data_IF_816747099559
#
_entry.id   IF_816747099559
#
_cell.length_a   1.000
_cell.length_b   1.000
_cell.length_c   1.000
_cell.angle_alpha   90.00
_cell.angle_beta   90.00
_cell.angle_gamma   90.00
#
_symmetry.space_group_name_H-M   'P 1'
#
loop_
_entity.id
_entity.type
_entity.pdbx_description
1 polymer ?
#
# COMPACT_ATOMS: atom_id res chain seq x y z
N UNK A 1 55.81 4.29 28.16
CA UNK A 1 55.30 5.21 28.73
C UNK A 1 54.47 6.26 27.18
N UNK A 2 55.21 6.02 26.10
CA UNK A 2 54.07 6.71 25.28
C UNK A 2 52.94 6.55 24.75
N UNK A 3 52.33 4.98 25.03
CA UNK A 3 51.23 4.75 24.61
C UNK A 3 50.01 5.04 25.99
N UNK A 4 50.51 5.26 26.91
CA UNK A 4 49.40 5.61 28.06
C UNK A 4 49.17 7.44 27.79
N UNK A 5 49.67 8.33 27.09
CA UNK A 5 49.33 9.04 26.70
C UNK A 5 48.65 9.04 24.91
N UNK A 6 48.99 8.72 24.44
CA UNK A 6 48.20 8.09 23.04
C UNK A 6 46.82 7.67 23.56
N UNK A 7 47.16 6.82 23.88
CA UNK A 7 45.56 6.32 24.43
C UNK A 7 44.60 7.37 25.09
N UNK A 8 45.20 8.08 25.92
CA UNK A 8 43.97 9.10 26.85
C UNK A 8 43.95 10.55 26.21
N UNK A 9 44.81 10.54 25.19
CA UNK A 9 44.39 11.59 24.02
C UNK A 9 42.94 10.83 22.78
N UNK A 10 43.38 10.09 22.59
CA UNK A 10 42.16 9.40 21.87
C UNK A 10 40.43 9.25 22.68
N UNK A 11 40.67 8.50 24.02
CA UNK A 11 39.73 8.66 25.19
C UNK A 11 39.21 10.16 24.96
N UNK A 12 39.96 11.35 25.08
CA UNK A 12 39.14 12.46 25.25
C UNK A 12 38.69 13.60 23.91
N UNK A 13 39.01 12.86 22.88
CA UNK A 13 38.63 12.59 21.76
C UNK A 13 37.53 12.29 21.53
N UNK A 14 36.84 10.97 21.82
CA UNK A 14 35.88 10.17 21.91
C UNK A 14 35.27 10.83 23.20
N UNK A 15 35.25 11.39 24.16
CA UNK A 15 34.81 12.10 24.98
C UNK A 15 34.11 13.29 24.44
N UNK A 16 34.37 14.48 23.98
CA UNK A 16 34.43 15.56 23.44
C UNK A 16 33.06 16.05 22.98
N UNK A 17 32.45 14.33 22.26
CA UNK A 17 30.96 14.56 21.69
C UNK A 17 30.15 14.14 22.84
N UNK A 18 29.51 13.96 23.31
CA UNK A 18 28.81 13.75 24.33
C UNK A 18 27.64 12.54 23.49
N UNK A 19 27.52 11.47 23.76
CA UNK A 19 26.80 10.18 23.23
C UNK A 19 25.43 10.42 23.54
N UNK A 20 24.90 11.51 24.19
CA UNK A 20 23.54 11.73 25.01
C UNK A 20 23.29 12.41 23.57
N UNK A 21 24.07 13.61 23.23
CA UNK A 21 23.46 14.46 22.22
C UNK A 21 23.16 14.03 20.95
N UNK A 22 24.28 12.69 20.77
CA UNK A 22 23.92 12.11 19.49
C UNK A 22 22.50 11.47 19.39
N UNK A 23 22.53 10.87 20.67
CA UNK A 23 20.72 10.22 20.90
C UNK A 23 20.03 11.11 20.99
N UNK A 24 19.72 12.39 21.20
CA UNK A 24 19.08 13.03 21.20
C UNK A 24 18.51 13.91 19.83
N UNK A 25 19.71 13.72 19.01
CA UNK A 25 19.40 14.47 17.67
C UNK A 25 19.15 12.82 16.97
N UNK A 26 19.39 11.70 17.18
CA UNK A 26 18.66 10.64 16.42
C UNK A 26 17.18 10.59 16.33
N UNK A 27 16.39 11.11 17.87
CA UNK A 27 15.30 10.79 18.17
C UNK A 27 14.84 11.92 17.43
N UNK A 28 15.66 13.01 17.44
CA UNK A 28 14.58 13.95 16.43
C UNK A 28 14.54 13.66 15.01
N UNK A 29 15.55 13.11 14.79
CA UNK A 29 15.61 12.80 13.15
C UNK A 29 14.91 11.44 12.48
N UNK A 30 14.58 10.71 13.97
CA UNK A 30 13.51 9.52 13.85
C UNK A 30 11.98 10.39 13.76
N UNK A 31 11.96 11.35 14.29
CA UNK A 31 10.47 12.14 14.57
C UNK A 31 10.13 12.53 13.08
N UNK A 32 11.27 12.85 12.76
CA UNK A 32 11.04 13.90 10.97
C UNK A 32 10.69 12.68 10.39
N UNK A 33 11.71 11.72 9.95
CA UNK A 33 11.49 10.89 9.77
C UNK A 33 10.17 10.14 9.23
N UNK A 34 9.84 9.74 10.79
CA UNK A 34 8.50 8.95 10.89
C UNK A 34 7.27 10.14 10.44
N UNK A 35 7.38 11.22 10.44
CA UNK A 35 6.29 12.52 9.94
C UNK A 35 6.39 12.30 8.38
N UNK A 36 7.27 12.37 7.48
CA UNK A 36 7.71 12.42 6.19
C UNK A 36 7.19 10.80 5.56
N UNK A 37 7.34 10.19 6.21
CA UNK A 37 6.97 8.70 5.50
C UNK A 37 5.11 8.65 6.31
N UNK A 38 4.66 9.40 7.58
CA UNK A 38 3.36 9.15 7.60
C UNK A 38 2.45 10.30 6.50
N UNK A 39 3.37 11.24 6.21
CA UNK A 39 2.62 11.48 5.20
C UNK A 39 2.50 10.99 3.37
N UNK A 40 4.04 10.55 3.19
CA UNK A 40 3.27 9.90 1.97
C UNK A 40 2.75 8.36 2.01
N UNK A 41 2.25 8.42 3.12
CA UNK A 41 1.09 6.93 3.27
C UNK A 41 -0.03 7.66 3.15
N UNK A 42 -0.50 9.02 3.94
CA UNK A 42 -1.68 9.52 4.13
C UNK A 42 -2.02 10.07 2.24
N UNK A 43 -0.76 10.73 1.87
CA UNK A 43 -1.36 11.30 0.35
C UNK A 43 -1.36 10.30 -0.73
N UNK A 44 -1.13 8.80 0.37
CA UNK A 44 -1.50 7.81 -1.08
C UNK A 44 -3.07 7.38 -0.95
N UNK A 45 -3.49 7.16 0.75
CA UNK A 45 -4.87 6.92 1.36
C UNK A 45 -5.74 7.89 0.18
N UNK A 46 -5.43 9.34 0.14
CA UNK A 46 -6.14 10.44 -0.35
C UNK A 46 -6.51 10.24 -1.89
N UNK A 47 -5.02 9.33 -2.36
CA UNK A 47 -5.61 9.12 -3.79
C UNK A 47 -5.82 7.80 -4.41
N UNK A 48 -6.22 6.78 -3.25
CA UNK A 48 -6.86 5.78 -3.03
C UNK A 48 -8.84 6.21 -2.84
N UNK A 49 -8.69 7.01 -2.10
CA UNK A 49 -10.52 7.64 -2.09
C UNK A 49 -11.17 7.82 -2.78
N UNK A 50 -9.73 8.62 -3.68
CA UNK A 50 -10.37 9.79 -5.00
C UNK A 50 -10.45 8.66 -6.09
N UNK A 51 -10.25 7.60 -6.24
CA UNK A 51 -10.30 6.60 -7.39
C UNK A 51 -11.74 5.76 -6.95
N UNK A 52 -12.08 5.69 -5.53
CA UNK A 52 -13.20 4.67 -5.05
C UNK A 52 -14.36 6.08 -4.97
N UNK A 53 -14.27 7.09 -5.30
CA UNK A 53 -14.98 8.05 -5.29
C UNK A 53 -15.50 8.52 -7.05
N UNK A 54 -14.16 8.62 -7.73
CA UNK A 54 -14.45 8.41 -9.37
C UNK A 54 -15.36 6.85 -9.62
N UNK A 55 -15.25 6.34 -9.36
CA UNK A 55 -15.94 4.52 -9.61
C UNK A 55 -17.47 4.76 -9.16
N UNK A 56 -17.71 5.45 -8.28
CA UNK A 56 -18.61 5.78 -7.91
C UNK A 56 -19.73 7.22 -8.47
N UNK A 57 -18.90 7.71 -9.16
CA UNK A 57 -19.41 8.60 -10.30
C UNK A 57 -19.50 8.52 -11.13
N UNK A 58 -18.84 6.97 -11.69
CA UNK A 58 -18.90 6.66 -13.28
C UNK A 58 -18.21 7.36 -14.35
N UNK A 59 -17.63 8.64 -13.88
CA UNK A 59 -16.96 8.90 -15.68
C UNK A 59 -15.75 8.24 -15.27
N UNK A 60 -15.51 7.34 -16.20
CA UNK A 60 -14.42 6.41 -17.44
C UNK A 60 -13.07 7.63 -17.34
N UNK A 61 -13.25 8.37 -17.75
CA UNK A 61 -11.90 9.58 -17.78
C UNK A 61 -11.18 9.73 -16.59
N UNK A 62 -12.13 10.51 -15.44
CA UNK A 62 -12.09 10.51 -13.66
C UNK A 62 -10.93 9.26 -13.24
N UNK A 63 -11.48 8.13 -13.44
CA UNK A 63 -11.36 6.73 -13.12
C UNK A 63 -9.80 6.62 -13.46
N UNK A 64 -9.61 6.61 -15.12
CA UNK A 64 -8.56 6.42 -15.31
C UNK A 64 -7.46 7.22 -14.68
N UNK A 65 -7.42 8.97 -14.83
CA UNK A 65 -6.74 9.55 -14.44
C UNK A 65 -6.39 9.53 -13.15
N UNK A 66 -7.55 9.41 -12.35
CA UNK A 66 -7.14 8.96 -10.62
C UNK A 66 -6.09 7.28 -10.56
N UNK A 67 -6.72 6.87 -11.38
CA UNK A 67 -5.75 5.12 -11.26
C UNK A 67 -3.95 6.03 -11.34
N UNK A 68 -4.06 6.45 -12.67
CA UNK A 68 -3.18 7.07 -13.02
C UNK A 68 -2.24 7.90 -11.92
N UNK A 69 -2.37 8.88 -11.68
CA UNK A 69 -2.26 9.64 -10.48
C UNK A 69 -1.47 8.93 -8.51
N UNK A 70 -2.86 7.35 -8.77
CA UNK A 70 -2.48 6.91 -7.46
C UNK A 70 -1.05 5.66 -7.91
N UNK A 71 -1.54 5.47 -9.25
CA UNK A 71 0.02 4.81 -9.65
C UNK A 71 1.36 5.17 -9.25
N UNK A 72 1.06 6.64 -10.04
CA UNK A 72 2.55 7.38 -9.93
C UNK A 72 2.99 7.98 -8.18
N UNK A 73 2.11 8.09 -7.50
CA UNK A 73 2.38 8.35 -6.91
C UNK A 73 2.92 7.24 -5.53
N UNK A 74 2.11 6.17 -5.52
CA UNK A 74 2.66 5.12 -4.91
C UNK A 74 3.89 4.26 -5.55
N UNK A 75 4.57 4.37 -6.73
CA UNK A 75 5.65 4.28 -7.40
C UNK A 75 7.18 5.19 -7.26
N UNK A 76 6.37 5.87 -6.54
CA UNK A 76 7.77 7.38 -6.93
C UNK A 76 7.45 7.89 -4.86
N UNK A 77 6.78 7.15 -4.08
CA UNK A 77 6.63 7.35 -2.60
C UNK A 77 7.17 5.91 -1.59
N UNK A 78 8.12 6.12 -0.71
CA UNK A 78 8.36 5.08 0.15
C UNK A 78 6.50 5.07 0.83
N UNK A 79 6.72 4.21 2.11
CA UNK A 79 5.59 3.62 2.41
C UNK A 79 4.07 4.34 1.98
N UNK A 80 3.90 4.03 0.51
CA UNK A 80 3.06 4.60 -0.04
C UNK A 80 2.34 3.38 -0.76
N UNK A 81 2.37 2.24 -0.44
CA UNK A 81 1.56 1.25 -1.09
C UNK A 81 0.23 0.91 -0.83
N UNK A 82 -0.24 1.15 -2.12
CA UNK A 82 -1.97 1.42 -2.64
C UNK A 82 -2.92 0.15 -1.99
N UNK A 83 -2.31 -1.05 -1.55
CA UNK A 83 -3.17 -2.20 -1.67
C UNK A 83 -3.95 -2.28 -2.43
N UNK A 84 -4.49 -3.55 -2.32
CA UNK A 84 -5.59 -4.03 -3.45
C UNK A 84 -6.87 -3.18 -3.26
N UNK A 85 -7.27 -2.88 -4.71
CA UNK A 85 -8.07 -1.49 -4.89
C UNK A 85 -9.19 -2.56 -5.86
N UNK A 86 -10.50 -2.18 -5.82
CA UNK A 86 -11.48 -2.71 -6.38
C UNK A 86 -12.07 -1.44 -7.48
N UNK A 87 -12.07 -1.87 -8.41
CA UNK A 87 -13.81 -0.87 -9.40
C UNK A 87 -14.84 -1.32 -8.97
N UNK A 88 -15.19 -1.29 -7.96
CA UNK A 88 -16.74 -2.03 -7.56
C UNK A 88 -17.84 -1.36 -8.45
N UNK A 89 -17.55 -0.38 -8.63
CA UNK A 89 -18.78 0.33 -9.15
C UNK A 89 -19.07 0.41 -10.86
N UNK A 90 -18.16 0.60 -11.20
CA UNK A 90 -17.51 0.39 -12.59
C UNK A 90 -17.88 -1.47 -13.50
N UNK A 91 -17.75 -2.24 -12.20
CA UNK A 91 -17.89 -4.00 -12.43
C UNK A 91 -19.49 -4.28 -12.06
N UNK A 92 -20.28 -3.09 -11.55
CA UNK A 92 -21.38 -3.47 -11.70
C UNK A 92 -22.57 -2.92 -13.03
N UNK A 93 -21.70 -1.91 -13.29
CA UNK A 93 -22.21 -1.24 -14.31
C UNK A 93 -22.25 -1.91 -15.75
N UNK A 94 -20.72 -2.76 -15.83
CA UNK A 94 -20.36 -3.31 -17.18
C UNK A 94 -21.20 -4.44 -17.29
N UNK A 95 -21.28 -5.28 -15.69
CA UNK A 95 -22.23 -6.47 -15.49
C UNK A 95 -23.81 -6.35 -15.95
N UNK A 96 -24.10 -5.50 -15.46
CA UNK A 96 -25.57 -5.44 -15.71
C UNK A 96 -25.89 -4.58 -17.38
N UNK A 97 -24.71 -4.23 -18.17
CA UNK A 97 -24.65 -4.09 -19.41
C UNK A 97 -24.55 -5.21 -19.73
N UNK A 98 -23.33 -5.89 -19.73
CA UNK A 98 -23.43 -7.43 -20.66
C UNK A 98 -24.83 -7.98 -20.37
N UNK A 99 -25.75 -8.16 -19.09
CA UNK A 99 -26.62 -8.49 -18.41
C UNK A 99 -27.81 -8.08 -19.95
N UNK A 100 -28.18 -7.26 -19.88
CA UNK A 100 -28.70 -6.40 -20.80
C UNK A 100 -28.39 -6.55 -22.25
N UNK A 101 -27.67 -6.92 -22.71
CA UNK A 101 -27.02 -7.02 -23.92
C UNK A 101 -27.64 -8.64 -24.37
N UNK A 102 -27.54 -10.16 -23.25
CA UNK A 102 -28.01 -10.77 -22.91
C UNK A 102 -29.23 -10.85 -22.88
N UNK A 103 -30.22 -10.25 -22.52
CA UNK A 103 -31.50 -10.13 -22.70
C UNK A 103 -32.03 -9.72 -23.72
N UNK A 104 -31.35 -9.27 -24.32
CA UNK A 104 -32.05 -8.59 -25.93
C UNK A 104 -31.54 -9.48 -26.87
N UNK A 105 -30.75 -10.43 -26.69
CA UNK A 105 -30.50 -11.63 -27.58
C UNK A 105 -31.92 -12.59 -28.48
N UNK A 106 -32.69 -12.42 -27.70
CA UNK A 106 -33.77 -13.08 -27.89
C UNK A 106 -35.24 -12.93 -26.85
N UNK A 107 -36.06 -13.32 -27.16
CA UNK A 107 -37.54 -13.21 -26.46
C UNK A 107 -37.54 -14.23 -25.44
N UNK A 108 -36.51 -15.55 -25.46
CA UNK A 108 -36.56 -16.31 -24.54
C UNK A 108 -35.61 -15.88 -23.60
N UNK A 109 -34.61 -15.68 -23.37
CA UNK A 109 -33.58 -14.74 -22.88
C UNK A 109 -33.96 -13.77 -22.16
N UNK A 110 -35.14 -12.87 -22.82
CA UNK A 110 -35.63 -11.76 -22.07
C UNK A 110 -36.89 -12.05 -20.56
N UNK A 111 -37.24 -13.36 -21.28
CA UNK A 111 -38.35 -14.31 -20.22
C UNK A 111 -37.69 -14.37 -19.19
N UNK A 112 -36.93 -15.36 -19.47
CA UNK A 112 -35.95 -16.51 -18.09
C UNK A 112 -35.09 -15.14 -17.83
N UNK A 113 -34.15 -14.32 -18.02
CA UNK A 113 -33.83 -13.34 -17.29
C UNK A 113 -34.95 -12.36 -16.60
N UNK A 114 -36.34 -11.71 -17.16
CA UNK A 114 -37.03 -10.93 -16.12
C UNK A 114 -37.58 -12.19 -14.59
N UNK A 115 -37.51 -13.39 -15.17
CA UNK A 115 -38.30 -14.62 -13.98
C UNK A 115 -36.53 -14.82 -12.95
N UNK A 116 -35.35 -14.86 -13.34
CA UNK A 116 -33.95 -14.65 -12.64
C UNK A 116 -34.56 -12.85 -11.68
N UNK A 117 -34.46 -12.19 -12.63
CA UNK A 117 -34.64 -10.52 -11.57
C UNK A 117 -36.12 -10.76 -10.74
N UNK A 118 -37.01 -10.96 -10.82
CA UNK A 118 -38.26 -11.16 -9.84
C UNK A 118 -37.31 -11.88 -8.77
N UNK A 119 -36.70 -12.83 -8.57
CA UNK A 119 -36.17 -13.64 -7.53
C UNK A 119 -35.78 -12.35 -6.90
N UNK A 120 -34.76 -11.94 -7.74
CA UNK A 120 -32.91 -11.53 -7.13
C UNK A 120 -33.24 -10.16 -6.81
N UNK A 121 -34.11 -9.09 -7.33
CA UNK A 121 -34.41 -7.94 -7.26
C UNK A 121 -34.87 -7.83 -6.17
N UNK A 122 -35.72 -8.47 -5.24
CA UNK A 122 -36.20 -7.73 -4.32
C UNK A 122 -35.44 -8.35 -3.10
N UNK A 123 -34.64 -9.13 -2.89
CA UNK A 123 -33.56 -9.32 -1.99
C UNK A 123 -31.96 -8.42 -1.99
N UNK A 124 -32.30 -6.93 -2.95
CA UNK A 124 -31.26 -6.88 -2.85
C UNK A 124 -31.22 -5.40 -3.53
N UNK A 125 -30.45 -4.36 -2.80
CA UNK A 125 -30.75 -2.80 -3.64
C UNK A 125 -29.63 -2.85 -4.49
N UNK A 126 -29.89 -3.04 -5.96
CA UNK A 126 -29.07 -2.21 -7.09
C UNK A 126 -28.74 -3.71 -7.43
N UNK A 127 -27.48 -3.18 -8.42
CA UNK A 127 -26.91 -4.39 -9.30
C UNK A 127 -25.57 -4.53 -8.16
N UNK A 128 -25.45 -4.97 -7.30
CA UNK A 128 -24.23 -5.20 -5.87
C UNK A 128 -23.85 -6.80 -6.47
N UNK A 129 -22.71 -7.43 -6.35
CA UNK A 129 -22.11 -8.24 -6.55
C UNK A 129 -22.67 -9.44 -6.15
N UNK A 130 -23.62 -9.34 -4.65
CA UNK A 130 -24.77 -10.46 -4.51
C UNK A 130 -25.98 -10.31 -5.28
N UNK A 131 -26.50 -9.22 -5.94
CA UNK A 131 -27.27 -9.27 -7.36
C UNK A 131 -26.92 -10.15 -7.76
N UNK A 132 -25.54 -9.98 -8.64
CA UNK A 132 -25.12 -10.41 -9.93
C UNK A 132 -25.26 -12.13 -9.50
N UNK A 133 -24.31 -12.55 -8.72
CA UNK A 133 -24.41 -13.71 -8.02
C UNK A 133 -25.29 -14.46 -8.06
N UNK A 134 -26.61 -13.83 -7.47
CA UNK A 134 -28.09 -14.66 -7.30
C UNK A 134 -28.79 -14.61 -8.96
N UNK A 135 -28.59 -13.70 -9.71
CA UNK A 135 -28.79 -13.73 -10.97
C UNK A 135 -28.30 -14.53 -11.79
N UNK A 136 -27.06 -14.83 -11.65
CA UNK A 136 -26.30 -16.49 -12.56
C UNK A 136 -26.67 -17.46 -11.93
N UNK A 137 -26.95 -17.48 -10.72
CA UNK A 137 -27.24 -18.87 -9.72
C UNK A 137 -28.75 -19.49 -10.23
N UNK A 138 -29.65 -18.09 -10.71
CA UNK A 138 -31.51 -18.53 -11.02
C UNK A 138 -30.63 -18.47 -12.58
N UNK A 139 -30.12 -17.73 -13.14
CA UNK A 139 -30.12 -18.95 -14.69
C UNK A 139 -29.65 -19.89 -14.80
N UNK A 140 -28.59 -20.29 -14.17
CA UNK A 140 -28.42 -21.59 -13.75
C UNK A 140 -29.31 -22.97 -14.10
N UNK A 141 -30.62 -22.81 -13.47
CA UNK A 141 -31.28 -23.55 -13.16
C UNK A 141 -32.13 -23.72 -14.53
N UNK A 142 -31.95 -22.93 -15.48
CA UNK A 142 -32.68 -23.40 -16.90
C UNK A 142 -31.37 -24.09 -17.28
N UNK A 143 -32.37 -25.02 -18.64
CA UNK A 143 -30.69 -25.58 -19.33
C UNK A 143 -30.50 -24.48 -20.46
N UNK A 144 -29.31 -25.02 -20.79
CA UNK A 144 -28.60 -23.99 -21.57
C UNK A 144 -29.04 -25.02 -23.34
N UNK A 145 -29.50 -23.86 -23.93
CA UNK A 145 -29.90 -24.14 -25.17
C UNK A 145 -29.40 -23.32 -26.30
N UNK A 146 -29.17 -23.39 -27.40
CA UNK A 146 -28.94 -22.55 -28.74
C UNK A 146 -29.49 -21.40 -28.85
N UNK A 147 -30.82 -21.34 -28.02
CA UNK A 147 -31.73 -20.06 -27.76
C UNK A 147 -31.81 -19.40 -26.90
N UNK A 148 -31.03 -19.85 -25.89
CA UNK A 148 -30.45 -19.25 -24.04
C UNK A 148 -29.28 -18.89 -24.34
N UNK A 149 -28.79 -17.63 -24.52
CA UNK A 149 -27.38 -16.72 -24.45
C UNK A 149 -26.91 -16.63 -23.15
N UNK A 150 -25.99 -17.27 -22.08
CA UNK A 150 -25.58 -16.99 -21.39
C UNK A 150 -24.86 -15.10 -21.08
N UNK A 151 -24.87 -14.64 -19.76
CA UNK A 151 -24.30 -12.93 -19.97
C UNK A 151 -22.86 -13.45 -20.01
N UNK A 152 -21.98 -12.93 -20.60
CA UNK A 152 -20.64 -12.96 -20.70
C UNK A 152 -20.46 -11.57 -19.77
N UNK A 153 -20.10 -12.29 -18.43
CA UNK A 153 -19.48 -11.34 -17.12
C UNK A 153 -18.58 -10.40 -17.01
N UNK A 154 -17.93 -9.77 -16.92
CA UNK A 154 -16.63 -9.27 -17.05
C UNK A 154 -16.08 -9.65 -16.02
N UNK A 155 -14.37 -10.39 -16.77
CA UNK A 155 -13.33 -10.07 -15.57
C UNK A 155 -12.96 -9.39 -14.59
N UNK A 156 -13.09 -9.83 -13.21
CA UNK A 156 -13.03 -9.46 -12.17
C UNK A 156 -11.85 -8.85 -12.12
N UNK A 157 -10.34 -9.73 -12.57
CA UNK A 157 -9.30 -9.01 -12.46
C UNK A 157 -9.10 -7.82 -13.43
N UNK A 158 -9.50 -7.24 -14.73
CA UNK A 158 -9.47 -6.13 -14.72
C UNK A 158 -10.07 -4.66 -14.50
N UNK A 159 -10.82 -5.25 -13.03
CA UNK A 159 -11.22 -4.12 -12.18
C UNK A 159 -10.14 -4.11 -11.31
N UNK A 160 -9.06 -4.95 -10.84
CA UNK A 160 -8.34 -5.30 -9.82
C UNK A 160 -7.23 -4.62 -9.91
N UNK A 161 -6.98 -3.31 -8.83
CA UNK A 161 -5.70 -2.34 -9.42
C UNK A 161 -4.77 -2.94 -8.09
N UNK A 162 -3.50 -2.83 -8.03
CA UNK A 162 -2.57 -2.63 -7.22
C UNK A 162 -1.29 -2.18 -7.13
N UNK A 163 -0.69 -1.29 -6.51
CA UNK A 163 0.26 -0.68 -6.65
C UNK A 163 1.50 -0.46 -5.67
N UNK A 164 2.63 -1.34 -5.55
CA UNK A 164 3.53 -1.13 -4.55
C UNK A 164 4.96 -0.37 -4.49
N UNK A 165 4.65 0.35 -3.66
CA UNK A 165 6.02 1.26 -3.37
C UNK A 165 7.24 0.88 -2.77
N UNK A 166 8.44 1.43 -3.12
CA UNK A 166 9.81 0.80 -3.16
C UNK A 166 10.25 0.93 -1.68
N UNK A 167 11.12 0.54 -1.32
CA UNK A 167 11.77 0.39 -0.12
C UNK A 167 12.63 1.94 0.39
N UNK A 168 12.85 2.56 -0.84
CA UNK A 168 13.57 4.09 -0.49
C UNK A 168 13.18 4.46 -1.61
N UNK A 169 13.04 5.54 -1.52
CA UNK A 169 13.08 7.27 -1.98
C UNK A 169 13.84 8.24 -2.23
N UNK A 170 14.07 9.09 -3.08
CA UNK A 170 14.97 10.23 -3.15
C UNK A 170 14.24 11.48 -2.96
N UNK A 171 13.25 11.48 -1.85
CA UNK A 171 12.57 12.77 -1.06
C UNK A 171 12.94 13.04 0.38
N UNK A 172 12.30 13.84 1.18
CA UNK A 172 12.68 14.03 2.06
C UNK A 172 12.14 12.67 3.53
N UNK A 173 11.23 12.14 3.01
CA UNK A 173 11.26 11.14 3.77
C UNK A 173 12.63 9.94 3.58
N UNK A 174 13.02 9.66 2.14
CA UNK A 174 14.06 8.56 1.95
C UNK A 174 15.37 9.09 2.67
N UNK A 175 15.57 10.70 2.22
CA UNK A 175 16.58 11.12 2.85
C UNK A 175 16.78 11.36 4.81
N UNK A 176 15.97 11.39 5.22
CA UNK A 176 15.92 11.50 6.65
C UNK A 176 15.75 10.33 7.02
N UNK A 177 15.31 9.06 6.25
CA UNK A 177 15.71 8.01 6.92
C UNK A 177 17.14 7.69 7.00
N UNK A 178 18.16 7.91 5.68
CA UNK A 178 19.26 7.55 5.09
C UNK A 178 20.03 8.41 6.65
N UNK A 179 20.10 9.39 6.74
CA UNK A 179 20.30 10.45 8.13
C UNK A 179 20.73 9.89 9.27
N UNK A 180 19.01 9.25 9.80
CA UNK A 180 18.99 8.64 10.67
C UNK A 180 19.71 7.30 10.80
N UNK A 181 19.93 6.27 9.59
CA UNK A 181 20.95 4.87 9.34
C UNK A 181 22.26 5.47 10.01
N UNK A 182 22.48 6.49 9.26
CA UNK A 182 23.77 7.21 9.03
C UNK A 182 24.01 7.93 10.92
N UNK A 183 23.17 8.03 11.70
CA UNK A 183 23.84 8.41 13.08
C UNK A 183 23.51 7.38 13.84
N UNK A 184 22.66 6.35 13.81
CA UNK A 184 22.65 5.08 14.34
C UNK A 184 24.13 4.49 14.17
N UNK A 185 24.69 4.43 12.77
CA UNK A 185 25.78 3.60 12.94
C UNK A 185 26.61 3.88 13.41
N UNK A 186 26.55 5.52 13.58
CA UNK A 186 27.56 6.14 14.58
C UNK A 186 27.83 5.89 16.00
N UNK A 187 26.29 5.64 16.62
CA UNK A 187 26.30 5.32 17.86
C UNK A 187 26.78 4.26 18.17
N UNK A 188 26.55 3.20 16.92
CA UNK A 188 26.81 1.68 17.28
C UNK A 188 28.02 1.59 17.75
N UNK A 189 29.30 2.70 16.40
CA UNK A 189 30.45 2.34 16.25
C UNK A 189 30.79 2.84 17.20
N UNK A 190 30.04 3.78 18.24
CA UNK A 190 30.75 4.40 19.74
C UNK A 190 31.08 3.41 20.67
N UNK A 191 29.67 3.05 20.49
CA UNK A 191 29.16 1.60 21.43
C UNK A 191 30.34 0.51 21.57
N UNK A 192 31.04 0.44 20.67
CA UNK A 192 31.86 -1.09 20.48
C UNK A 192 32.95 -0.32 20.63
N UNK A 193 33.38 0.91 20.54
CA UNK A 193 34.71 1.31 20.62
C UNK A 193 34.91 1.07 22.24
N UNK A 194 33.82 1.87 23.09
CA UNK A 194 34.14 2.02 23.79
C UNK A 194 33.74 0.72 24.94
N UNK A 195 33.43 -0.17 24.43
CA UNK A 195 33.02 -1.64 25.11
C UNK A 195 34.67 -2.33 25.20
N UNK A 196 35.36 -2.11 23.67
CA UNK A 196 36.75 -2.86 23.08
C UNK A 196 37.47 -2.17 24.29
N UNK A 197 37.54 -0.84 24.59
CA UNK A 197 38.25 -0.15 25.08
C UNK A 197 38.31 -0.74 27.03
N UNK A 198 36.74 -0.60 27.33
CA UNK A 198 36.83 -1.25 28.38
C UNK A 198 37.19 -2.61 28.63
N UNK A 199 37.15 -3.60 27.86
CA UNK A 199 37.24 -5.07 27.70
C UNK A 199 38.95 -5.27 28.02
N UNK A 200 39.63 -4.29 27.39
CA UNK A 200 41.15 -3.93 27.18
C UNK A 200 41.81 -3.21 28.55
N UNK A 201 41.40 -2.47 29.04
CA UNK A 201 41.32 -1.88 30.49
C UNK A 201 41.05 -3.43 31.31
N UNK A 202 40.15 -3.57 31.70
CA UNK A 202 39.75 -4.67 32.16
C UNK A 202 40.92 -6.18 32.62
N UNK A 203 41.69 -6.06 31.07
CA UNK A 203 42.08 -7.56 31.08
C UNK A 203 43.81 -7.07 31.18
N UNK A 204 44.07 -5.58 31.51
CA UNK A 204 45.33 -5.58 31.71
C UNK A 204 45.75 -4.77 33.50
N UNK A 205 44.69 -4.31 33.83
CA UNK A 205 44.62 -4.18 35.13
C UNK A 205 44.24 -5.97 36.06
N UNK A 206 43.33 -6.67 35.33
CA UNK A 206 43.71 -8.36 36.24
C UNK A 206 45.03 -9.22 36.38
N UNK A 207 45.77 -8.63 34.94
CA UNK A 207 47.24 -9.15 35.08
C UNK A 207 48.28 -8.00 36.28
N UNK A 208 48.26 -7.34 36.55
CA UNK A 208 48.79 -6.12 37.88
C UNK A 208 48.25 -6.47 39.13
#
# INVERSE_FOLDING_TARGET
MADKRAARRNLRRLERVKTWQLLILFVLVCFVAATFLRINNVGMIQRRSAVATADKSGNETQIFNRLQDLQRYSTTHMNASSGVIYLQHQYERDSQAAIQRASAASSENARVHAQAEAVCHPQYSGWSMAYIQCFVNELSKYPTSDKLKDPELPNTELYRHEYTSPLWTPDFAGWSIVLAVVILVVIVLRLISLVILHLLLRYKYRAA
#
